data_IF_209793826006
#
_entry.id   IF_209793826006
#
_cell.length_a   1.000
_cell.length_b   1.000
_cell.length_c   1.000
_cell.angle_alpha   90.00
_cell.angle_beta   90.00
_cell.angle_gamma   90.00
#
_symmetry.space_group_name_H-M   'P 1'
#
loop_
_entity.id
_entity.type
_entity.pdbx_description
1 polymer ?
#
# COMPACT_ATOMS: atom_id res chain seq x y z
N UNK A 1 27.77 5.63 -7.10
CA UNK A 1 28.67 6.42 -6.05
C UNK A 1 29.14 7.61 -6.00
N UNK A 2 28.71 8.62 -6.90
CA UNK A 2 28.60 10.05 -6.86
C UNK A 2 27.82 10.57 -6.74
N UNK A 3 26.98 11.50 -5.92
CA UNK A 3 26.22 12.21 -5.34
C UNK A 3 25.95 12.94 -4.41
N UNK A 4 26.18 12.57 -2.79
CA UNK A 4 26.09 12.83 -1.76
C UNK A 4 27.23 14.63 -1.43
N UNK A 5 28.31 14.04 -2.23
CA UNK A 5 29.42 15.14 -2.35
C UNK A 5 29.19 16.88 -2.63
N UNK A 6 27.92 16.25 -4.03
CA UNK A 6 27.61 17.53 -4.42
C UNK A 6 26.37 18.44 -4.25
N UNK A 7 25.99 18.12 -3.21
CA UNK A 7 24.82 18.40 -2.14
C UNK A 7 25.63 19.34 -1.03
N UNK A 8 26.72 19.35 -1.06
CA UNK A 8 26.98 20.48 0.66
C UNK A 8 27.28 21.08 0.11
N UNK A 9 27.79 21.90 -1.82
CA UNK A 9 28.21 23.24 -2.41
C UNK A 9 26.58 23.61 -2.88
N UNK A 10 25.65 23.39 -2.76
CA UNK A 10 24.57 24.13 -3.19
C UNK A 10 23.86 25.07 -2.36
N UNK A 11 23.35 26.12 -3.00
CA UNK A 11 22.64 26.91 -2.25
C UNK A 11 21.12 26.72 -2.32
N UNK A 12 20.28 27.81 -0.85
CA UNK A 12 19.41 27.32 -0.56
C UNK A 12 18.41 26.55 -1.64
N UNK A 13 18.23 27.12 -2.38
CA UNK A 13 17.34 27.10 -3.75
C UNK A 13 17.60 25.52 -4.22
N UNK A 14 19.40 25.24 -4.85
CA UNK A 14 18.98 24.30 -5.63
C UNK A 14 19.30 23.05 -4.61
N UNK A 15 19.36 23.05 -3.12
CA UNK A 15 19.51 22.26 -2.42
C UNK A 15 17.76 21.93 -2.14
N UNK A 16 16.78 23.00 -2.09
CA UNK A 16 15.42 22.94 -1.72
C UNK A 16 14.60 21.93 -3.29
N UNK A 17 15.63 22.40 -4.21
CA UNK A 17 14.67 21.95 -5.14
C UNK A 17 15.47 20.07 -5.35
N UNK A 18 16.37 20.04 -5.04
CA UNK A 18 16.81 18.35 -4.59
C UNK A 18 15.81 17.92 -4.23
N UNK A 19 15.79 18.38 -2.99
CA UNK A 19 14.92 17.86 -1.86
C UNK A 19 13.34 17.67 -3.00
N UNK A 20 12.72 18.21 -3.19
CA UNK A 20 11.30 18.16 -4.34
C UNK A 20 11.16 17.38 -5.00
N UNK A 21 12.40 17.17 -5.85
CA UNK A 21 13.03 16.08 -7.04
C UNK A 21 12.72 14.87 -6.29
N UNK A 22 13.30 14.63 -5.36
CA UNK A 22 13.73 13.27 -4.98
C UNK A 22 12.44 12.92 -4.15
N UNK A 23 11.64 13.48 -3.05
CA UNK A 23 10.65 13.47 -2.60
C UNK A 23 9.49 12.55 -3.77
N UNK A 24 9.41 13.43 -4.69
CA UNK A 24 8.69 13.28 -6.55
C UNK A 24 9.07 11.82 -7.27
N UNK A 25 10.55 11.58 -7.16
CA UNK A 25 10.41 10.16 -7.10
C UNK A 25 10.47 8.91 -6.33
N UNK A 26 10.47 9.53 -4.84
CA UNK A 26 9.76 8.87 -3.63
C UNK A 26 8.65 8.33 -4.14
N UNK A 27 7.95 9.23 -4.27
CA UNK A 27 6.30 9.32 -4.45
C UNK A 27 5.99 8.41 -5.51
N UNK A 28 6.80 8.29 -7.10
CA UNK A 28 6.39 7.85 -8.00
C UNK A 28 6.92 6.26 -7.80
N UNK A 29 8.22 6.28 -7.17
CA UNK A 29 8.88 4.67 -6.86
C UNK A 29 7.72 4.04 -5.90
N UNK A 30 7.25 4.64 -5.12
CA UNK A 30 6.08 4.17 -4.70
C UNK A 30 4.51 3.58 -4.88
N UNK A 31 4.14 4.58 -6.39
CA UNK A 31 3.06 4.17 -6.95
C UNK A 31 3.24 3.13 -7.87
N UNK A 32 4.11 2.81 -8.55
CA UNK A 32 5.01 1.63 -9.28
C UNK A 32 4.94 0.46 -8.57
N UNK A 33 5.18 0.84 -6.88
CA UNK A 33 5.84 -0.42 -6.04
C UNK A 33 4.36 -1.34 -5.71
N UNK A 34 3.31 -0.45 -5.13
CA UNK A 34 2.04 -0.67 -5.62
C UNK A 34 1.10 -1.43 -6.27
N UNK A 35 1.19 -0.67 -7.60
CA UNK A 35 0.71 -1.53 -8.79
C UNK A 35 1.25 -2.70 -8.67
N UNK A 36 2.54 -3.38 -8.66
CA UNK A 36 2.86 -3.88 -9.53
C UNK A 36 2.76 -5.23 -8.23
N UNK A 37 2.65 -4.55 -6.92
CA UNK A 37 2.43 -5.75 -5.77
C UNK A 37 0.90 -5.91 -5.93
N UNK A 38 -0.32 -5.26 -6.73
CA UNK A 38 -1.20 -5.69 -7.56
C UNK A 38 -1.06 -6.62 -8.38
N UNK A 39 -0.65 -6.51 -9.18
CA UNK A 39 -0.38 -7.33 -10.42
C UNK A 39 0.20 -8.91 -10.40
N UNK A 40 1.60 -8.83 -9.24
CA UNK A 40 1.73 -9.95 -9.02
C UNK A 40 0.92 -10.95 -8.03
N UNK A 41 -0.14 -10.32 -6.89
CA UNK A 41 -1.45 -11.13 -6.39
C UNK A 41 -2.31 -11.35 -7.50
N UNK A 42 -2.61 -10.46 -8.51
CA UNK A 42 -3.15 -11.12 -9.81
C UNK A 42 -2.59 -12.13 -10.46
N UNK A 43 -1.65 -12.67 -10.45
CA UNK A 43 -0.71 -14.40 -10.67
C UNK A 43 -0.85 -15.31 -10.03
N UNK A 44 -1.33 -15.12 -8.21
CA UNK A 44 -1.30 -16.04 -7.39
C UNK A 44 -2.54 -15.86 -6.91
N UNK A 45 -3.14 -16.40 -7.40
CA UNK A 45 -5.06 -16.65 -6.96
C UNK A 45 -4.95 -17.77 -6.08
N UNK A 46 -6.09 -17.65 -5.15
CA UNK A 46 -6.02 -18.63 -4.53
C UNK A 46 -7.50 -19.86 -5.36
N UNK A 47 -7.00 -20.50 -6.20
CA UNK A 47 -8.19 -21.44 -7.05
C UNK A 47 -8.57 -22.97 -7.05
N UNK A 48 -7.54 -23.45 -6.06
CA UNK A 48 -7.58 -24.91 -5.45
C UNK A 48 -7.64 -25.06 -4.18
N UNK A 49 -8.24 -25.93 -3.30
CA UNK A 49 -8.24 -26.86 -2.44
C UNK A 49 -7.34 -26.53 -1.56
N UNK A 50 -5.83 -27.24 -2.31
CA UNK A 50 -4.64 -26.94 -2.38
C UNK A 50 -3.87 -25.86 -1.66
N UNK A 51 -4.35 -24.92 -2.58
CA UNK A 51 -3.84 -23.43 -2.23
C UNK A 51 -4.25 -23.27 -0.78
N UNK A 52 -2.99 -22.64 -0.32
CA UNK A 52 -2.98 -22.23 1.03
C UNK A 52 -3.03 -20.65 1.39
N UNK A 53 -4.36 -20.13 1.28
CA UNK A 53 -4.67 -18.44 1.34
C UNK A 53 -4.04 -17.78 2.52
N UNK A 54 -3.03 -16.83 2.47
CA UNK A 54 -2.57 -15.73 3.06
C UNK A 54 -3.32 -15.18 4.09
N UNK A 55 -3.05 -14.91 5.45
CA UNK A 55 -4.07 -14.89 6.20
C UNK A 55 -3.01 -14.39 7.23
N UNK A 56 -3.67 -13.67 8.57
CA UNK A 56 -3.17 -13.26 9.59
C UNK A 56 -2.93 -14.67 10.64
N UNK A 57 -1.87 -14.78 11.63
CA UNK A 57 -2.29 -15.43 12.24
C UNK A 57 -2.90 -15.55 13.16
N UNK A 58 -3.77 -17.08 13.34
CA UNK A 58 -5.24 -16.36 14.24
C UNK A 58 -4.94 -16.77 15.75
N UNK A 59 -5.42 -16.06 16.58
CA UNK A 59 -5.41 -16.81 17.75
C UNK A 59 -5.83 -17.72 18.01
N UNK A 60 -5.73 -19.04 18.25
CA UNK A 60 -6.45 -19.95 18.69
C UNK A 60 -7.63 -19.61 19.66
N UNK A 61 -8.75 -19.90 19.16
CA UNK A 61 -10.18 -19.58 20.14
C UNK A 61 -10.27 -21.13 21.01
N UNK A 62 -10.80 -20.75 22.04
CA UNK A 62 -11.14 -21.32 23.18
C UNK A 62 -12.54 -22.70 22.78
N UNK A 63 -12.78 -22.90 21.43
CA UNK A 63 -14.01 -23.55 21.54
C UNK A 63 -13.47 -24.41 20.01
N UNK A 64 -12.09 -24.20 19.57
CA UNK A 64 -11.17 -24.72 18.83
C UNK A 64 -11.44 -24.56 17.39
N UNK A 65 -12.43 -23.42 17.29
CA UNK A 65 -12.38 -22.38 15.72
C UNK A 65 -11.02 -21.82 15.45
N UNK A 66 -9.94 -22.26 14.26
CA UNK A 66 -9.45 -21.34 13.97
C UNK A 66 -9.50 -20.28 12.76
N UNK A 67 -10.17 -19.47 12.56
CA UNK A 67 -10.33 -18.84 11.41
C UNK A 67 -9.30 -17.60 11.55
N UNK A 68 -8.38 -17.96 10.71
CA UNK A 68 -6.63 -16.62 10.46
C UNK A 68 -7.73 -15.46 9.56
N UNK A 69 -7.83 -14.16 10.14
CA UNK A 69 -8.44 -13.21 9.53
C UNK A 69 -7.66 -12.85 8.29
N UNK A 70 -8.34 -12.47 7.22
CA UNK A 70 -8.35 -12.44 5.93
C UNK A 70 -7.08 -10.84 5.66
N UNK A 71 -6.25 -10.86 4.73
CA UNK A 71 -5.06 -9.33 4.90
C UNK A 71 -6.02 -8.71 4.67
N UNK A 72 -6.92 -8.64 3.58
CA UNK A 72 -8.22 -7.28 3.27
C UNK A 72 -9.33 -7.15 3.90
N UNK A 73 -10.16 -5.90 3.05
CA UNK A 73 -11.79 -5.83 3.83
C UNK A 73 -12.21 -6.93 2.86
N UNK A 74 -13.57 -6.51 3.31
CA UNK A 74 -14.58 -7.48 2.67
C UNK A 74 -14.19 -7.69 1.16
N UNK A 75 -14.33 -8.86 0.12
CA UNK A 75 -14.62 -8.52 -1.06
C UNK A 75 -13.57 -8.55 -1.70
N UNK A 76 -11.84 -7.70 -1.12
CA UNK A 76 -10.25 -8.18 -1.77
C UNK A 76 -10.55 -9.51 -2.08
N UNK A 77 -9.66 -9.53 -3.42
CA UNK A 77 -9.30 -10.54 -3.75
C UNK A 77 -8.31 -11.72 -2.74
N UNK A 78 -9.16 -13.09 -2.60
CA UNK A 78 -7.51 -13.96 -1.86
C UNK A 78 -6.39 -14.23 -2.66
N UNK A 79 -4.98 -14.45 -1.95
CA UNK A 79 -3.69 -14.33 -2.31
C UNK A 79 -3.25 -15.59 -1.59
N UNK A 80 -2.47 -16.42 -2.64
CA UNK A 80 -1.38 -17.57 -1.39
C UNK A 80 -0.34 -17.09 -0.72
N UNK A 81 -0.64 -17.73 0.35
CA UNK A 81 0.64 -17.72 1.34
C UNK A 81 2.17 -17.82 0.58
N UNK A 82 2.22 -18.74 -0.33
CA UNK A 82 3.63 -18.49 -0.92
C UNK A 82 4.07 -17.15 -1.71
N UNK A 83 2.92 -16.22 -2.62
CA UNK A 83 3.37 -15.32 -3.09
C UNK A 83 4.04 -14.13 -2.07
N UNK A 84 3.31 -14.35 -0.58
CA UNK A 84 3.64 -13.13 0.75
C UNK A 84 5.18 -13.55 0.65
N UNK A 85 5.27 -15.07 0.91
CA UNK A 85 6.71 -15.35 1.10
C UNK A 85 7.85 -15.06 0.11
N UNK A 86 7.22 -14.49 -1.53
CA UNK A 86 8.15 -14.25 -2.60
C UNK A 86 7.88 -13.07 -2.21
N UNK A 87 7.16 -12.48 -2.16
CA UNK A 87 7.24 -10.55 -1.56
C UNK A 87 8.22 -10.30 -0.39
N UNK A 88 8.09 -11.03 0.40
CA UNK A 88 8.40 -10.62 1.95
C UNK A 88 10.14 -11.08 1.36
N UNK A 89 10.72 -11.61 0.69
CA UNK A 89 11.94 -12.15 0.20
C UNK A 89 12.57 -11.39 -0.75
N UNK A 90 11.76 -10.52 -1.97
CA UNK A 90 12.31 -10.29 -3.20
C UNK A 90 12.63 -8.40 -2.43
N UNK A 91 11.62 -8.35 -1.46
CA UNK A 91 12.06 -6.91 -0.85
C UNK A 91 12.58 -6.54 0.60
N UNK A 92 13.48 -7.98 1.15
CA UNK A 92 14.06 -7.93 2.16
C UNK A 92 13.49 -7.54 3.25
N UNK A 93 12.48 -7.89 3.29
CA UNK A 93 11.39 -7.42 4.80
C UNK A 93 10.98 -8.68 5.39
N UNK A 94 10.40 -8.65 7.12
CA UNK A 94 9.65 -10.18 7.28
C UNK A 94 8.46 -10.47 6.75
N UNK A 95 8.09 -11.84 6.96
CA UNK A 95 7.04 -12.27 6.11
C UNK A 95 5.77 -11.60 7.00
N UNK A 96 5.78 -10.96 8.16
CA UNK A 96 4.52 -10.46 8.92
C UNK A 96 4.54 -8.98 8.12
N UNK A 97 5.17 -8.13 8.21
CA UNK A 97 5.54 -6.59 7.08
C UNK A 97 4.66 -6.85 6.03
N UNK A 98 5.21 -8.19 4.92
CA UNK A 98 4.65 -8.24 4.16
C UNK A 98 2.77 -8.57 3.90
N UNK A 99 2.89 -9.41 4.77
CA UNK A 99 1.41 -9.66 5.23
C UNK A 99 0.54 -7.87 5.31
N UNK A 100 1.14 -7.48 6.13
CA UNK A 100 0.50 -6.01 6.63
C UNK A 100 0.97 -5.08 5.04
N UNK A 101 1.93 -5.21 3.85
CA UNK A 101 2.10 -4.36 3.07
C UNK A 101 0.78 -4.88 1.85
N UNK A 102 0.88 -5.86 1.83
CA UNK A 102 -0.50 -7.10 0.50
C UNK A 102 -1.24 -6.21 1.35
N UNK A 103 -2.07 -6.70 2.29
CA UNK A 103 -3.49 -6.49 2.78
C UNK A 103 -3.97 -4.93 2.63
N UNK A 104 -2.76 -3.94 3.01
CA UNK A 104 -3.11 -2.82 2.79
C UNK A 104 -3.15 -2.32 1.15
N UNK A 105 -2.40 -2.97 0.57
CA UNK A 105 -1.84 -2.89 -1.14
C UNK A 105 -3.84 -3.08 -1.46
N UNK A 106 -3.98 -4.50 -1.30
CA UNK A 106 -5.19 -4.69 -1.82
C UNK A 106 -6.64 -4.15 -1.39
N UNK A 107 -6.69 -3.62 0.10
CA UNK A 107 -7.60 -2.97 0.68
C UNK A 107 -7.73 -1.88 0.21
N UNK A 108 -6.12 -0.87 -0.72
CA UNK A 108 -6.70 0.23 -0.96
C UNK A 108 -6.97 0.26 -2.43
N UNK A 109 -6.28 -0.83 -3.21
CA UNK A 109 -6.97 -1.11 -4.96
C UNK A 109 -8.39 -1.94 -4.74
N UNK A 110 -9.02 -2.05 -3.91
CA UNK A 110 -10.30 -2.85 -4.36
C UNK A 110 -11.34 -2.26 -3.29
N UNK A 111 -11.19 -1.38 -2.43
CA UNK A 111 -11.67 -0.63 -1.45
C UNK A 111 -12.13 0.91 -1.21
N UNK A 112 -10.71 1.40 -1.77
CA UNK A 112 -10.66 2.71 -1.33
C UNK A 112 -9.85 3.20 -2.64
N UNK A 113 -11.05 3.11 -4.31
CA UNK A 113 -10.39 3.59 -5.54
C UNK A 113 -9.97 5.02 -6.13
N UNK A 114 -10.92 5.65 -4.90
CA UNK A 114 -10.43 7.20 -4.58
C UNK A 114 -8.89 7.54 -4.61
N UNK A 115 -9.09 7.08 -3.33
CA UNK A 115 -6.88 7.06 -2.97
C UNK A 115 -6.09 6.36 -3.74
N UNK A 116 -7.21 5.28 -4.24
CA UNK A 116 -5.93 4.51 -4.98
C UNK A 116 -5.04 5.20 -6.33
N UNK A 117 -6.68 6.32 -7.18
CA UNK A 117 -5.80 6.83 -8.04
C UNK A 117 -5.24 8.20 -7.92
N UNK A 118 -5.34 8.58 -6.86
CA UNK A 118 -4.93 9.94 -6.13
C UNK A 118 -3.29 9.51 -5.92
N UNK A 119 -2.84 8.11 -5.66
CA UNK A 119 -1.59 7.36 -5.40
C UNK A 119 -0.95 7.67 -7.12
N UNK A 120 -1.68 7.01 -8.30
CA UNK A 120 -1.21 6.44 -9.11
C UNK A 120 -1.01 7.83 -10.03
N UNK A 121 -1.82 8.90 -9.94
CA UNK A 121 -1.72 10.76 -9.92
C UNK A 121 -0.50 11.16 -9.54
N UNK A 122 -0.02 10.45 -8.33
CA UNK A 122 1.12 11.37 -7.28
C UNK A 122 0.01 12.92 -7.09
N UNK A 123 -1.07 12.54 -6.41
CA UNK A 123 -1.64 13.51 -5.94
C UNK A 123 -1.40 13.15 -4.42
N UNK A 124 -1.89 12.00 -4.45
CA UNK A 124 -1.32 11.44 -2.55
C UNK A 124 -0.30 10.97 -2.55
N UNK A 125 0.69 10.75 -1.80
CA UNK A 125 1.48 10.12 -1.35
C UNK A 125 1.42 8.58 -0.81
N UNK A 126 1.44 7.90 -1.23
CA UNK A 126 1.08 6.36 -0.38
C UNK A 126 1.29 5.89 0.32
N UNK A 127 2.16 6.59 1.40
CA UNK A 127 2.28 6.59 2.76
C UNK A 127 0.37 6.80 3.29
N UNK A 128 0.33 7.75 2.97
CA UNK A 128 -0.64 8.59 3.62
C UNK A 128 -2.30 7.52 3.09
N UNK A 129 -2.59 7.20 2.10
CA UNK A 129 -3.18 6.24 1.58
C UNK A 129 -3.04 4.68 2.19
N UNK A 130 -2.18 4.18 2.19
CA UNK A 130 -1.64 3.03 2.59
C UNK A 130 -2.14 2.95 4.13
N UNK A 131 -2.31 3.89 5.10
CA UNK A 131 -2.25 4.57 6.65
C UNK A 131 -4.06 4.47 6.84
N UNK A 132 -4.57 5.08 5.76
CA UNK A 132 -5.96 4.98 5.63
C UNK A 132 -6.92 3.32 5.51
N UNK A 133 -5.76 2.70 4.46
CA UNK A 133 -6.08 1.31 3.82
C UNK A 133 -6.15 0.73 5.77
N UNK A 134 -5.07 0.81 6.27
CA UNK A 134 -5.06 0.26 7.52
C UNK A 134 -6.00 0.27 8.55
N UNK A 135 -6.65 1.38 8.40
CA UNK A 135 -7.75 1.50 9.27
C UNK A 135 -8.98 1.19 8.87
N UNK A 136 -9.38 0.68 7.33
CA UNK A 136 -10.56 0.18 6.97
C UNK A 136 -10.72 -0.78 6.80
N UNK A 137 -9.78 -1.69 6.68
CA UNK A 137 -9.92 -3.04 6.57
C UNK A 137 -11.07 -3.94 7.57
N UNK A 138 -11.00 -3.64 8.78
CA UNK A 138 -12.15 -3.76 9.87
C UNK A 138 -13.60 -3.31 9.55
N UNK A 139 -13.66 -2.19 8.48
CA UNK A 139 -14.59 -1.62 8.39
C UNK A 139 -15.84 -2.46 7.39
N UNK A 140 -17.05 -1.82 7.59
CA UNK A 140 -17.71 -2.58 6.33
C UNK A 140 -17.39 -1.80 5.04
N UNK A 141 -18.35 -2.34 3.97
CA UNK A 141 -17.57 -1.68 2.70
C UNK A 141 -18.27 -0.71 2.51
N UNK A 142 -19.69 -0.37 3.19
CA UNK A 142 -20.41 0.81 3.11
C UNK A 142 -19.34 2.20 3.54
N UNK A 143 -19.16 1.52 4.92
CA UNK A 143 -17.80 2.22 5.93
C UNK A 143 -16.85 2.66 5.36
N UNK A 144 -15.99 1.94 5.01
CA UNK A 144 -15.11 1.99 3.61
C UNK A 144 -14.73 3.26 2.62
N UNK A 145 -16.19 2.74 1.80
CA UNK A 145 -16.56 3.68 0.92
C UNK A 145 -16.93 4.88 1.24
N UNK A 146 -17.40 5.34 2.26
CA UNK A 146 -17.59 6.96 2.94
C UNK A 146 -16.07 7.54 3.10
N UNK A 147 -15.06 6.46 4.02
CA UNK A 147 -13.93 7.13 4.03
C UNK A 147 -12.89 7.56 2.70
N UNK A 148 -13.28 6.57 1.63
CA UNK A 148 -12.60 7.23 0.45
C UNK A 148 -13.07 8.24 -0.42
N UNK A 149 -14.20 8.44 0.10
CA UNK A 149 -15.11 9.98 -0.52
C UNK A 149 -14.69 10.76 0.81
N UNK A 150 -14.51 11.41 1.49
CA UNK A 150 -14.05 12.26 2.23
C UNK A 150 -12.76 12.55 2.22
N UNK A 151 -11.66 11.24 2.08
CA UNK A 151 -10.30 11.73 2.93
C UNK A 151 -9.84 11.73 1.16
N UNK A 152 -10.23 11.77 -0.17
CA UNK A 152 -9.86 12.03 -1.33
C UNK A 152 -10.34 13.40 -1.62
N UNK A 153 -11.15 13.61 -1.03
CA UNK A 153 -11.07 15.36 -1.07
C UNK A 153 -10.16 16.27 -0.58
N UNK A 154 -9.97 15.69 0.65
CA UNK A 154 -8.99 16.06 1.69
C UNK A 154 -7.31 15.75 0.97
N UNK A 155 -7.23 14.62 0.46
CA UNK A 155 -6.01 14.41 -0.06
C UNK A 155 -6.09 15.45 -1.63
N UNK A 156 -7.01 15.64 -2.36
CA UNK A 156 -6.75 17.11 -3.20
C UNK A 156 -5.91 18.16 -2.72
N UNK A 157 -6.36 19.06 -1.91
CA UNK A 157 -6.26 19.84 -1.08
C UNK A 157 -4.92 19.84 -0.48
N UNK A 158 -4.66 18.82 -0.03
CA UNK A 158 -2.70 18.52 0.52
C UNK A 158 -1.71 18.95 -0.76
N UNK A 159 -1.94 19.34 -2.03
CA UNK A 159 -0.96 19.26 -3.08
C UNK A 159 0.05 20.69 -2.86
N UNK A 160 1.51 20.49 -2.17
CA UNK A 160 1.95 21.61 -1.97
C UNK A 160 1.72 22.48 -3.60
N UNK A 161 1.43 23.40 -3.84
CA UNK A 161 1.41 24.31 -4.40
C UNK A 161 2.42 25.12 -5.00
N UNK A 162 3.06 24.39 -5.85
CA UNK A 162 4.73 24.94 -6.42
C UNK A 162 4.16 24.57 -7.91
N UNK A 163 3.44 25.20 -8.86
CA UNK A 163 3.41 24.96 -10.26
C UNK A 163 2.77 25.99 -10.84
N UNK A 164 3.39 26.85 -11.01
CA UNK A 164 2.68 27.86 -11.92
C UNK A 164 3.97 28.51 -12.80
#
# INVERSE_FOLDING_TARGET
MSDTATLLDLDATSALESVVFAARSESRAAADKLAAIVAFCDCHPVVDERDVAAAWPADACLDGGVVAPPLAGEGCPQVTEDAVHELSAALGISHQAALGLVGRTLELRFRLPRLWWLVQDLTLPAWQALKAAEHTIHLSREAAGFVDRHLAVAGRRGRLTGQT
#
